data_IF_832371233209
#
_entry.id   IF_832371233209
#
_cell.length_a   1.000
_cell.length_b   1.000
_cell.length_c   1.000
_cell.angle_alpha   90.00
_cell.angle_beta   90.00
_cell.angle_gamma   90.00
#
_symmetry.space_group_name_H-M   'P 1'
#
loop_
_entity.id
_entity.type
_entity.pdbx_description
1 polymer ?
#
# COMPACT_ATOMS: atom_id res chain seq x y z
N UNK A 1 -3.54 -26.83 -33.90
CA UNK A 1 -2.54 -25.96 -32.52
C UNK A 1 -3.43 -25.27 -31.40
N UNK A 2 -3.99 -24.00 -32.26
CA UNK A 2 -4.95 -22.89 -31.83
C UNK A 2 -5.94 -23.07 -31.10
N UNK A 3 -6.86 -24.09 -31.55
CA UNK A 3 -7.50 -24.69 -30.87
C UNK A 3 -7.61 -25.00 -29.84
N UNK A 4 -6.55 -26.37 -29.41
CA UNK A 4 -6.27 -26.70 -28.28
C UNK A 4 -5.91 -25.64 -27.25
N UNK A 5 -4.75 -24.48 -27.58
CA UNK A 5 -4.79 -23.13 -26.83
C UNK A 5 -5.76 -22.58 -26.43
N UNK A 6 -6.82 -22.66 -26.77
CA UNK A 6 -8.44 -22.07 -26.21
C UNK A 6 -9.08 -22.86 -25.36
N UNK A 7 -8.84 -24.03 -25.54
CA UNK A 7 -9.71 -24.74 -24.54
C UNK A 7 -8.56 -24.78 -22.95
N UNK A 8 -7.41 -24.75 -23.58
CA UNK A 8 -6.68 -24.90 -22.05
C UNK A 8 -7.23 -23.55 -21.45
N UNK A 9 -6.72 -22.89 -22.04
CA UNK A 9 -6.95 -20.83 -21.41
C UNK A 9 -8.64 -21.06 -20.78
N UNK A 10 -9.45 -21.52 -21.30
CA UNK A 10 -11.04 -21.66 -20.18
C UNK A 10 -11.21 -22.38 -19.43
N UNK A 11 -10.55 -23.98 -19.57
CA UNK A 11 -10.52 -24.12 -18.56
C UNK A 11 -9.73 -23.45 -17.22
N UNK A 12 -8.68 -22.65 -17.24
CA UNK A 12 -7.88 -22.09 -16.58
C UNK A 12 -8.57 -21.15 -15.94
N UNK A 13 -9.16 -20.17 -16.79
CA UNK A 13 -10.09 -19.16 -16.57
C UNK A 13 -11.69 -19.64 -15.25
N UNK A 14 -11.97 -21.03 -15.52
CA UNK A 14 -12.96 -21.37 -14.70
C UNK A 14 -12.75 -22.04 -13.58
N UNK A 15 -11.20 -22.74 -13.15
CA UNK A 15 -10.85 -23.19 -11.77
C UNK A 15 -10.48 -21.84 -10.83
N UNK A 16 -9.98 -20.47 -11.58
CA UNK A 16 -9.81 -19.23 -10.54
C UNK A 16 -10.96 -18.66 -10.41
N UNK A 17 -12.19 -19.42 -10.62
CA UNK A 17 -13.64 -18.87 -10.30
C UNK A 17 -14.26 -19.51 -9.10
N UNK A 18 -13.95 -20.60 -9.27
CA UNK A 18 -14.55 -21.86 -8.05
C UNK A 18 -13.15 -21.62 -7.00
N UNK A 19 -12.13 -21.10 -7.25
CA UNK A 19 -11.36 -20.34 -5.99
C UNK A 19 -11.81 -19.47 -4.82
N UNK A 20 -12.50 -18.50 -5.54
CA UNK A 20 -13.09 -17.31 -4.71
C UNK A 20 -14.19 -17.02 -3.95
N UNK A 21 -14.86 -18.27 -3.69
CA UNK A 21 -16.44 -18.18 -3.25
C UNK A 21 -16.03 -18.57 -1.86
N UNK A 22 -14.67 -18.74 -1.00
CA UNK A 22 -14.81 -19.19 0.69
C UNK A 22 -14.25 -17.48 1.30
N UNK A 23 -15.22 -16.86 1.50
CA UNK A 23 -14.96 -16.08 3.14
C UNK A 23 -16.13 -16.40 3.86
N UNK A 24 -15.56 -17.25 5.08
CA UNK A 24 -16.50 -17.58 5.76
C UNK A 24 -16.91 -16.39 6.68
N UNK A 25 -18.34 -16.27 6.67
CA UNK A 25 -19.05 -15.11 7.62
C UNK A 25 -19.40 -15.51 8.95
N UNK A 26 -18.27 -15.10 9.70
CA UNK A 26 -18.57 -15.66 11.06
C UNK A 26 -18.95 -14.95 12.18
N UNK A 27 -20.44 -15.35 12.18
CA UNK A 27 -21.44 -14.26 13.10
C UNK A 27 -21.15 -14.70 14.46
N UNK A 28 -21.02 -14.08 15.31
CA UNK A 28 -20.73 -13.64 16.81
C UNK A 28 -22.13 -13.65 17.79
N UNK A 29 -23.16 -14.23 18.16
CA UNK A 29 -23.96 -13.87 18.92
C UNK A 29 -23.65 -13.29 20.26
N UNK A 30 -23.39 -12.56 21.10
CA UNK A 30 -23.56 -11.50 22.32
C UNK A 30 -24.32 -12.31 23.15
N UNK A 31 -24.29 -12.90 24.04
CA UNK A 31 -25.57 -13.24 25.15
C UNK A 31 -25.37 -12.49 26.32
N UNK A 32 -25.79 -11.06 26.02
CA UNK A 32 -25.84 -10.16 27.97
C UNK A 32 -26.98 -11.15 28.79
N UNK A 33 -26.63 -11.39 30.03
CA UNK A 33 -27.58 -11.63 30.94
C UNK A 33 -28.81 -10.62 31.41
N UNK A 34 -29.63 -11.49 30.88
CA UNK A 34 -31.42 -10.85 31.61
C UNK A 34 -32.07 -9.91 30.47
N UNK A 35 -32.49 -10.91 29.16
CA UNK A 35 -33.41 -10.24 28.85
C UNK A 35 -33.95 -10.81 27.08
N UNK A 36 -34.57 -11.70 26.92
CA UNK A 36 -34.53 -12.54 25.88
C UNK A 36 -34.52 -11.62 24.69
N UNK A 37 -33.95 -10.55 23.97
CA UNK A 37 -33.50 -10.10 22.89
C UNK A 37 -32.32 -10.29 22.58
N UNK A 38 -32.18 -11.27 21.81
CA UNK A 38 -30.88 -11.76 20.90
C UNK A 38 -30.65 -10.42 19.77
N UNK A 39 -29.50 -9.68 20.18
CA UNK A 39 -29.52 -8.96 19.30
C UNK A 39 -27.67 -9.43 18.08
N UNK A 40 -28.64 -9.68 17.05
CA UNK A 40 -27.95 -10.47 15.85
C UNK A 40 -26.55 -9.26 15.40
N UNK A 41 -25.54 -9.41 16.06
CA UNK A 41 -24.17 -8.39 15.82
C UNK A 41 -23.68 -8.33 14.81
N UNK A 42 -23.71 -8.19 13.84
CA UNK A 42 -23.05 -8.23 12.54
C UNK A 42 -21.70 -7.57 12.72
N UNK A 43 -20.85 -7.89 12.58
CA UNK A 43 -19.17 -7.87 12.45
C UNK A 43 -18.91 -7.32 10.75
N UNK A 44 -18.93 -6.14 11.07
CA UNK A 44 -18.33 -5.47 9.87
C UNK A 44 -17.31 -6.13 9.05
N UNK A 45 -17.70 -6.49 7.63
CA UNK A 45 -16.19 -6.89 6.99
C UNK A 45 -15.18 -5.76 7.09
N UNK A 46 -13.72 -5.87 7.06
CA UNK A 46 -12.77 -4.92 7.49
C UNK A 46 -12.79 -4.10 6.28
N UNK A 47 -13.01 -2.95 6.46
CA UNK A 47 -12.60 -2.12 5.68
C UNK A 47 -11.07 -1.27 5.02
N UNK A 48 -10.66 -1.88 4.46
CA UNK A 48 -10.05 -1.31 4.12
C UNK A 48 -10.04 0.22 3.15
N UNK A 49 -9.05 1.18 3.99
CA UNK A 49 -8.92 2.23 3.22
C UNK A 49 -8.09 2.64 2.14
N UNK A 50 -8.44 2.09 0.69
CA UNK A 50 -7.52 2.19 -0.03
C UNK A 50 -7.12 3.83 -0.11
N UNK A 51 -5.87 4.54 -0.63
CA UNK A 51 -5.90 5.68 -0.26
C UNK A 51 -6.14 6.32 -1.55
N UNK A 52 -5.98 7.57 -1.76
CA UNK A 52 -6.42 8.23 -2.79
C UNK A 52 -4.98 7.94 -3.89
N UNK A 53 -4.96 7.20 -4.66
CA UNK A 53 -3.78 7.08 -5.69
C UNK A 53 -4.04 7.63 -6.91
N UNK A 54 -3.15 9.16 -7.39
CA UNK A 54 -3.54 9.00 -8.74
C UNK A 54 -3.72 8.34 -9.75
N UNK A 55 -4.36 8.36 -10.50
CA UNK A 55 -4.63 7.36 -11.86
C UNK A 55 -3.27 7.67 -12.90
N UNK A 56 -3.21 6.93 -13.79
CA UNK A 56 -2.15 7.43 -14.79
C UNK A 56 -2.51 8.15 -16.04
N UNK A 57 -3.48 8.43 -15.84
CA UNK A 57 -4.22 9.90 -16.70
C UNK A 57 -3.93 11.39 -16.07
N UNK A 58 -3.29 11.32 -14.55
CA UNK A 58 -3.64 12.83 -13.93
C UNK A 58 -2.72 13.61 -14.65
N UNK A 59 -3.02 15.13 -14.42
CA UNK A 59 -2.42 16.04 -14.97
C UNK A 59 -0.99 16.65 -14.01
N UNK A 60 -0.87 15.50 -13.29
CA UNK A 60 0.92 15.93 -13.10
C UNK A 60 1.92 14.85 -13.00
N UNK A 61 3.14 14.86 -12.92
CA UNK A 61 4.32 13.92 -12.93
C UNK A 61 4.05 13.05 -12.15
N UNK A 62 4.35 11.66 -11.76
CA UNK A 62 4.19 10.68 -11.07
C UNK A 62 5.05 10.05 -11.66
N UNK A 63 5.39 8.72 -10.27
CA UNK A 63 6.61 7.55 -10.54
C UNK A 63 5.87 6.64 -9.25
N UNK A 64 5.71 5.33 -10.01
CA UNK A 64 5.37 4.48 -9.25
C UNK A 64 6.96 3.11 -8.77
N UNK A 65 6.57 3.09 -8.03
CA UNK A 65 8.42 1.90 -7.90
C UNK A 65 7.19 0.38 -6.93
N UNK A 66 7.02 -0.60 -8.46
CA UNK A 66 6.93 -2.03 -7.97
C UNK A 66 7.36 -2.72 -6.84
N UNK A 67 6.81 -3.56 -5.97
CA UNK A 67 7.70 -4.39 -5.48
C UNK A 67 9.11 -5.08 -6.15
N UNK A 68 8.78 -5.59 -7.15
CA UNK A 68 9.96 -6.38 -7.93
C UNK A 68 10.65 -5.12 -7.90
N UNK A 69 11.03 -3.66 -8.28
CA UNK A 69 12.06 -2.92 -8.53
C UNK A 69 12.84 -2.39 -6.60
N UNK A 70 11.42 -2.52 -5.90
CA UNK A 70 11.93 -2.21 -3.99
C UNK A 70 12.91 -3.52 -4.20
N UNK A 71 12.20 -4.65 -4.21
CA UNK A 71 12.94 -5.94 -3.91
C UNK A 71 15.15 -6.29 -4.10
N UNK A 72 14.61 -5.46 -5.39
CA UNK A 72 15.88 -5.50 -6.43
C UNK A 72 17.03 -4.52 -5.70
N UNK A 73 16.58 -3.09 -4.86
CA UNK A 73 17.23 -2.14 -4.48
C UNK A 73 17.22 -2.42 -2.96
N UNK A 74 16.75 -3.39 -2.49
CA UNK A 74 16.77 -3.16 -0.82
C UNK A 74 17.86 -4.46 -0.49
N UNK A 75 18.75 -3.29 -0.05
CA UNK A 75 20.13 -3.61 0.74
C UNK A 75 20.31 -3.34 1.97
N UNK A 76 18.99 -2.95 2.28
CA UNK A 76 18.87 -2.82 4.15
C UNK A 76 18.98 -1.66 4.34
N UNK A 77 19.14 -0.08 3.54
CA UNK A 77 19.13 0.74 3.55
C UNK A 77 17.40 1.27 3.35
N UNK A 78 17.31 2.59 4.27
CA UNK A 78 16.41 3.14 4.67
C UNK A 78 15.09 3.53 3.13
N UNK A 79 14.22 3.78 3.39
CA UNK A 79 13.40 3.55 2.02
C UNK A 79 13.53 5.09 1.30
N UNK A 80 13.64 6.36 1.22
CA UNK A 80 14.38 7.19 0.51
C UNK A 80 15.93 6.85 -0.62
N UNK A 81 16.24 5.87 -0.05
CA UNK A 81 18.13 4.92 -1.05
C UNK A 81 16.85 4.69 -1.85
N UNK A 82 15.90 3.35 -1.84
CA UNK A 82 14.96 3.35 -2.91
C UNK A 82 14.38 3.70 -4.07
N UNK A 83 14.78 5.09 -3.33
CA UNK A 83 13.90 6.23 -4.45
C UNK A 83 15.01 7.36 -5.23
N UNK A 84 16.31 6.57 -4.84
CA UNK A 84 18.06 7.76 -5.29
C UNK A 84 17.90 7.37 -7.38
N UNK A 85 17.31 6.92 -7.80
CA UNK A 85 16.47 7.02 -9.34
C UNK A 85 15.51 7.44 -9.91
N UNK A 86 14.88 8.12 -8.83
CA UNK A 86 13.11 8.96 -9.04
C UNK A 86 14.02 10.35 -9.53
N UNK A 87 13.80 10.72 -10.83
CA UNK A 87 13.83 11.68 -11.25
C UNK A 87 13.58 12.99 -10.00
N UNK A 88 14.11 14.11 -10.14
CA UNK A 88 13.75 14.92 -8.89
C UNK A 88 13.77 14.90 -7.69
N UNK A 89 14.25 13.43 -7.31
CA UNK A 89 14.36 13.29 -5.94
C UNK A 89 15.79 13.63 -6.04
N UNK A 90 16.40 14.05 -4.54
CA UNK A 90 17.51 14.18 -3.82
C UNK A 90 17.81 13.50 -2.44
N UNK A 91 18.39 12.31 -2.44
CA UNK A 91 18.79 11.67 -0.96
C UNK A 91 19.96 11.94 -0.36
N UNK A 92 20.03 12.37 0.58
CA UNK A 92 20.96 12.41 1.53
C UNK A 92 20.96 11.34 2.69
N UNK A 93 22.15 11.05 3.01
CA UNK A 93 22.43 10.57 4.95
C UNK A 93 23.26 11.02 5.63
N UNK A 94 23.18 11.46 6.51
CA UNK A 94 24.25 12.10 7.49
C UNK A 94 25.64 11.41 7.60
N UNK A 95 25.49 10.19 7.47
CA UNK A 95 26.80 9.10 8.00
C UNK A 95 26.72 8.72 6.35
N UNK A 96 26.78 8.85 5.39
CA UNK A 96 26.82 8.26 3.99
C UNK A 96 26.49 7.39 3.55
N UNK A 97 26.33 6.14 4.74
CA UNK A 97 26.02 5.01 4.01
C UNK A 97 24.51 4.54 4.23
N UNK A 98 23.79 5.79 4.28
CA UNK A 98 21.83 5.50 3.99
C UNK A 98 21.52 4.70 5.26
N UNK A 99 21.68 4.94 6.07
CA UNK A 99 21.11 4.03 7.14
C UNK A 99 20.47 5.31 8.42
N UNK A 100 19.45 5.52 9.12
CA UNK A 100 19.79 6.51 10.43
C UNK A 100 18.76 8.09 9.59
N UNK A 101 20.04 9.21 10.26
CA UNK A 101 19.67 10.42 9.71
C UNK A 101 19.88 10.18 8.39
N UNK A 102 18.65 9.86 7.22
CA UNK A 102 18.27 9.86 5.99
C UNK A 102 17.10 10.96 5.62
N UNK A 103 17.49 11.52 4.42
CA UNK A 103 16.68 12.92 4.13
C UNK A 103 16.40 12.51 2.78
N UNK A 104 14.99 13.05 2.68
CA UNK A 104 14.37 13.29 0.72
C UNK A 104 13.75 14.80 0.89
N UNK A 105 14.81 15.72 -0.60
CA UNK A 105 14.25 16.56 -0.94
C UNK A 105 13.33 16.27 -2.72
N UNK A 106 12.30 16.46 -2.63
CA UNK A 106 11.43 16.55 -4.05
C UNK A 106 11.40 18.14 -4.62
N UNK A 107 12.00 17.92 -5.73
CA UNK A 107 12.10 19.49 -6.86
C UNK A 107 12.63 20.45 -6.01
N UNK A 108 13.58 20.20 -5.34
CA UNK A 108 14.58 21.33 -3.52
C UNK A 108 13.79 21.21 -2.63
N UNK A 109 12.48 20.74 -2.64
CA UNK A 109 11.73 21.03 -1.34
C UNK A 109 12.29 20.00 -0.47
N UNK A 110 12.18 20.32 1.13
CA UNK A 110 12.57 19.93 2.47
C UNK A 110 11.37 18.79 2.93
N UNK A 111 11.89 18.13 3.71
CA UNK A 111 10.63 16.98 4.01
C UNK A 111 9.28 17.63 4.72
N UNK A 112 9.97 18.68 5.06
CA UNK A 112 8.52 19.33 6.07
C UNK A 112 7.58 20.28 4.75
N UNK A 113 7.46 20.11 3.89
CA UNK A 113 6.92 20.54 2.43
C UNK A 113 6.22 19.05 1.80
N UNK A 114 6.83 18.05 2.04
CA UNK A 114 6.36 16.72 1.75
C UNK A 114 5.62 16.03 2.32
N UNK A 115 4.12 15.95 1.71
CA UNK A 115 3.23 14.83 2.43
C UNK A 115 3.78 13.50 2.42
N UNK A 116 3.87 12.81 3.22
CA UNK A 116 4.15 11.70 2.85
C UNK A 116 2.52 10.57 4.02
N UNK A 117 2.20 9.94 3.04
CA UNK A 117 1.14 8.75 3.46
C UNK A 117 1.02 7.16 3.42
N UNK A 118 0.93 6.65 4.67
CA UNK A 118 0.82 5.56 4.58
C UNK A 118 -0.91 4.96 4.34
N UNK A 119 -0.60 4.47 2.75
CA UNK A 119 -1.94 3.94 2.96
C UNK A 119 -3.33 4.53 2.99
N UNK A 120 -2.48 6.07 2.09
CA UNK A 120 -3.55 7.42 2.15
C UNK A 120 -3.72 8.17 3.53
N UNK A 121 -3.27 7.88 4.47
CA UNK A 121 -3.48 8.38 6.13
C UNK A 121 -1.57 9.63 6.01
N UNK A 122 -2.18 10.62 6.16
CA UNK A 122 -0.77 11.46 6.41
C UNK A 122 0.00 11.05 7.38
N UNK A 123 1.42 10.93 7.77
CA UNK A 123 2.41 10.54 8.28
C UNK A 123 3.09 11.49 8.65
N UNK A 124 3.48 12.96 8.12
CA UNK A 124 4.02 13.42 9.23
C UNK A 124 3.52 13.81 10.51
N UNK A 125 4.28 14.37 11.26
CA UNK A 125 3.80 14.91 12.81
C UNK A 125 3.34 16.29 12.43
N UNK A 126 2.43 16.16 13.24
CA UNK A 126 1.36 17.44 13.29
C UNK A 126 2.02 18.69 13.59
N UNK A 127 2.83 19.12 14.65
CA UNK A 127 3.70 20.42 14.90
C UNK A 127 4.77 20.49 13.80
N UNK A 128 5.57 19.62 13.41
CA UNK A 128 6.77 20.18 12.49
C UNK A 128 6.58 19.88 11.38
N UNK A 129 5.30 19.00 11.06
CA UNK A 129 5.06 18.26 9.19
C UNK A 129 6.64 17.25 9.48
N UNK A 130 7.19 17.08 9.93
CA UNK A 130 8.50 16.35 9.33
C UNK A 130 8.52 14.99 9.72
N UNK A 131 9.36 14.32 9.25
CA UNK A 131 9.09 12.47 9.26
C UNK A 131 10.16 11.78 9.91
N UNK A 132 10.20 11.20 10.77
CA UNK A 132 11.28 11.08 11.66
C UNK A 132 11.42 9.79 12.31
#
# INVERSE_FOLDING_TARGET
>A
MKKLLYYTCLLLIASFATAQKNADEKSIYVSGNTDSNSVKAKLMPSIEIQGVRAGQNYPFTQTMIYKSAISKNNVGQDIPFIMNQVPGAVIHSDAGNGVGYTGIRIRGTDASRINFTINGIAYNDAESQGVF
#
